data_IF_684340249035
#
_entry.id   IF_684340249035
#
_cell.length_a   1.000
_cell.length_b   1.000
_cell.length_c   1.000
_cell.angle_alpha   90.00
_cell.angle_beta   90.00
_cell.angle_gamma   90.00
#
_symmetry.space_group_name_H-M   'P 1'
#
loop_
_entity.id
_entity.type
_entity.pdbx_description
1 polymer ?
#
# COMPACT_ATOMS: atom_id res chain seq x y z
N UNK A 1 8.55 -48.66 3.76
CA UNK A 1 7.97 -48.46 4.39
C UNK A 1 8.06 -49.12 5.82
N UNK A 2 8.62 -48.31 7.15
CA UNK A 2 8.62 -48.30 8.30
C UNK A 2 7.71 -49.34 8.93
N UNK A 3 7.62 -50.09 9.86
CA UNK A 3 6.43 -50.99 10.52
C UNK A 3 5.88 -50.26 11.53
N UNK A 4 4.88 -49.77 12.07
CA UNK A 4 4.50 -48.58 13.01
C UNK A 4 3.46 -49.75 13.82
N UNK A 5 3.84 -49.11 15.67
CA UNK A 5 3.36 -49.77 16.61
C UNK A 5 1.89 -49.90 15.76
N UNK A 6 1.43 -51.63 16.75
CA UNK A 6 -0.08 -51.73 16.12
C UNK A 6 -0.91 -51.09 17.28
N UNK A 7 -1.82 -50.77 16.80
CA UNK A 7 -2.82 -49.53 17.81
C UNK A 7 -3.71 -50.81 18.49
N UNK A 8 -4.06 -50.37 19.87
CA UNK A 8 -5.18 -51.25 20.52
C UNK A 8 -6.09 -50.75 21.15
N UNK A 9 -7.07 -51.31 22.14
CA UNK A 9 -8.20 -50.55 22.81
C UNK A 9 -7.78 -49.74 23.83
N UNK A 10 -8.04 -48.91 23.66
CA UNK A 10 -7.73 -48.08 25.14
C UNK A 10 -6.13 -47.02 24.55
N UNK A 11 -5.58 -47.19 23.58
CA UNK A 11 -4.55 -46.38 23.05
C UNK A 11 -5.39 -44.87 22.93
N UNK A 12 -4.71 -43.90 22.48
CA UNK A 12 -4.86 -42.11 22.79
C UNK A 12 -4.79 -42.08 21.03
N UNK A 13 -5.43 -40.68 20.81
CA UNK A 13 -5.68 -40.32 19.26
C UNK A 13 -5.41 -39.01 19.81
N UNK A 14 -4.87 -37.98 19.04
CA UNK A 14 -4.39 -36.73 19.02
C UNK A 14 -4.14 -35.67 17.83
N UNK A 15 -4.63 -34.69 17.78
CA UNK A 15 -3.90 -33.84 17.15
C UNK A 15 -2.71 -33.20 16.84
N UNK A 16 -1.95 -33.16 15.80
CA UNK A 16 -0.36 -32.37 15.63
C UNK A 16 -0.76 -30.85 16.31
N UNK A 17 -0.06 -30.26 16.50
CA UNK A 17 0.12 -28.79 16.73
C UNK A 17 0.06 -27.77 15.34
N UNK A 18 0.13 -28.66 14.01
CA UNK A 18 0.45 -27.82 12.92
C UNK A 18 -0.51 -26.73 12.21
N UNK A 19 -1.73 -27.30 13.04
CA UNK A 19 -3.28 -26.25 12.48
C UNK A 19 -3.22 -25.13 13.44
N UNK A 20 -2.61 -24.92 14.49
CA UNK A 20 -2.53 -23.99 14.86
C UNK A 20 -1.55 -23.14 15.30
N UNK A 21 0.19 -23.95 15.04
CA UNK A 21 0.83 -23.14 14.33
C UNK A 21 0.81 -22.24 13.17
N UNK A 22 0.25 -22.72 12.10
CA UNK A 22 -0.26 -22.21 11.03
C UNK A 22 -0.83 -20.97 11.20
N UNK A 23 -1.85 -20.98 12.06
CA UNK A 23 -2.95 -20.23 12.43
C UNK A 23 -2.30 -18.81 12.87
N UNK A 24 -1.56 -19.49 13.64
CA UNK A 24 -0.71 -18.37 14.67
C UNK A 24 0.79 -17.38 13.47
N UNK A 25 1.24 -18.15 12.97
CA UNK A 25 2.19 -17.94 11.75
C UNK A 25 1.25 -17.08 10.33
N UNK A 26 0.25 -17.36 10.01
CA UNK A 26 -0.27 -16.55 9.30
C UNK A 26 -1.47 -14.96 10.19
N UNK A 27 -1.75 -15.06 11.30
CA UNK A 27 -1.74 -13.82 11.85
C UNK A 27 -0.37 -13.24 12.36
N UNK A 28 0.79 -13.48 12.52
CA UNK A 28 1.80 -12.63 12.62
C UNK A 28 2.30 -12.19 11.34
N UNK A 29 2.47 -13.11 10.21
CA UNK A 29 2.62 -12.73 9.17
C UNK A 29 1.61 -11.73 8.16
N UNK A 30 0.12 -11.76 8.80
CA UNK A 30 -0.77 -10.56 7.99
C UNK A 30 -0.44 -8.88 9.11
N UNK A 31 0.22 -9.34 10.56
CA UNK A 31 0.78 -7.63 11.01
C UNK A 31 1.72 -7.57 10.70
N UNK A 32 3.21 -8.49 10.18
CA UNK A 32 4.08 -7.64 9.31
C UNK A 32 4.01 -7.32 7.94
N UNK A 33 2.68 -8.05 7.55
CA UNK A 33 2.92 -7.36 5.97
C UNK A 33 1.75 -6.14 6.15
N UNK A 34 1.08 -6.14 7.19
CA UNK A 34 0.46 -4.89 7.11
C UNK A 34 1.59 -3.59 7.86
N UNK A 35 2.65 -4.07 8.05
CA UNK A 35 3.79 -3.32 8.34
C UNK A 35 4.92 -2.88 6.96
N UNK A 36 4.91 -3.59 6.55
CA UNK A 36 5.04 -3.47 5.25
C UNK A 36 4.41 -2.90 4.25
N UNK A 37 3.53 -3.08 4.17
CA UNK A 37 2.30 -1.97 2.99
C UNK A 37 2.32 -0.67 3.37
N UNK A 38 2.40 -0.64 4.89
CA UNK A 38 2.61 0.99 5.45
C UNK A 38 3.90 1.47 5.68
N UNK A 39 5.29 1.21 5.57
CA UNK A 39 6.12 1.49 5.80
C UNK A 39 6.89 1.82 3.76
N UNK A 40 5.81 0.94 2.71
CA UNK A 40 5.83 1.65 1.33
C UNK A 40 5.12 2.46 0.49
N UNK A 41 4.05 2.65 1.94
CA UNK A 41 2.89 2.89 1.22
C UNK A 41 2.39 2.49 -0.30
N UNK A 42 2.05 1.12 0.07
CA UNK A 42 1.61 0.29 -1.23
C UNK A 42 0.54 0.75 -1.36
N UNK A 43 -0.41 0.52 -2.34
CA UNK A 43 -2.03 0.36 -2.55
C UNK A 43 -2.07 -0.23 -3.25
N UNK A 44 -3.51 -1.38 -3.69
CA UNK A 44 -3.93 -1.72 -4.49
C UNK A 44 -3.19 -3.11 -4.97
N UNK A 45 -3.05 -3.19 -5.53
CA UNK A 45 -2.68 -4.98 -5.87
C UNK A 45 -1.70 -5.37 -5.26
N UNK A 46 -0.62 -4.18 -5.31
CA UNK A 46 0.95 -4.29 -4.23
C UNK A 46 0.71 -4.38 -3.08
N UNK A 47 -0.27 -3.92 -2.15
CA UNK A 47 -0.30 -4.19 -1.14
C UNK A 47 -1.49 -5.25 -0.85
N UNK A 48 -2.47 -6.06 -1.83
CA UNK A 48 -2.61 -7.45 -1.62
C UNK A 48 -1.60 -8.40 -1.85
N UNK A 49 -0.53 -8.36 -2.87
CA UNK A 49 0.48 -9.38 -3.13
C UNK A 49 1.28 -9.34 -1.94
N UNK A 50 1.45 -8.06 -1.32
CA UNK A 50 2.69 -7.97 0.10
C UNK A 50 1.55 -9.13 1.18
N UNK A 51 0.15 -8.67 1.41
CA UNK A 51 -0.13 -9.13 2.49
C UNK A 51 -0.73 -10.38 2.40
N UNK A 52 -0.83 -11.08 1.42
CA UNK A 52 -1.01 -12.57 0.70
C UNK A 52 0.67 -13.41 0.73
N UNK A 53 1.22 -12.98 0.38
CA UNK A 53 2.58 -13.33 0.55
C UNK A 53 3.27 -13.59 1.90
N UNK A 54 2.81 -12.09 2.69
CA UNK A 54 3.43 -12.19 3.82
C UNK A 54 2.42 -13.76 5.29
N UNK A 55 0.82 -13.28 4.56
CA UNK A 55 0.14 -14.75 5.23
C UNK A 55 0.99 -15.73 4.88
N UNK A 56 1.14 -16.25 4.21
CA UNK A 56 1.28 -17.45 3.86
C UNK A 56 2.80 -17.79 4.38
N UNK A 57 3.67 -16.83 4.00
CA UNK A 57 5.30 -17.24 4.49
C UNK A 57 5.40 -17.05 6.33
N UNK A 58 4.49 -16.51 7.02
CA UNK A 58 4.13 -16.53 8.33
C UNK A 58 3.79 -18.01 8.50
N UNK A 59 2.70 -18.59 7.90
CA UNK A 59 1.77 -19.84 8.20
C UNK A 59 3.02 -20.99 7.80
N UNK A 60 3.47 -20.80 6.69
CA UNK A 60 4.26 -22.57 6.89
C UNK A 60 5.65 -21.97 7.30
N UNK A 61 5.98 -21.02 7.54
CA UNK A 61 7.70 -20.73 8.89
C UNK A 61 6.83 -21.15 9.65
N UNK A 62 6.16 -21.13 10.52
CA UNK A 62 5.69 -21.20 11.51
C UNK A 62 4.68 -22.78 11.95
N UNK A 63 4.56 -23.03 10.77
CA UNK A 63 4.58 -24.73 10.65
C UNK A 63 5.45 -25.43 10.70
N UNK A 64 6.70 -25.07 10.00
CA UNK A 64 8.09 -25.41 10.16
C UNK A 64 8.67 -25.26 11.27
N UNK A 65 8.51 -24.44 11.71
CA UNK A 65 9.17 -24.39 13.45
C UNK A 65 8.61 -25.29 14.47
N UNK A 66 7.56 -25.35 14.50
CA UNK A 66 6.64 -26.01 15.82
C UNK A 66 7.02 -27.53 14.88
N UNK A 67 6.98 -28.25 13.83
CA UNK A 67 7.55 -29.21 13.58
C UNK A 67 8.64 -29.89 13.53
N UNK A 68 9.47 -29.06 13.47
CA UNK A 68 10.49 -28.84 13.63
C UNK A 68 11.04 -29.00 15.46
N UNK A 69 10.64 -27.96 16.34
CA UNK A 69 10.85 -28.33 17.94
C UNK A 69 9.92 -29.61 17.94
N UNK A 70 8.86 -30.05 17.48
CA UNK A 70 8.52 -31.40 17.71
C UNK A 70 9.51 -32.46 17.88
N UNK A 71 9.60 -32.76 16.69
CA UNK A 71 10.51 -33.67 16.17
C UNK A 71 11.62 -33.87 17.05
N UNK A 72 12.89 -32.62 17.28
CA UNK A 72 14.00 -32.36 17.96
C UNK A 72 13.62 -33.01 19.37
N UNK A 73 12.82 -32.74 19.80
CA UNK A 73 12.70 -32.36 21.30
C UNK A 73 11.44 -33.56 21.60
N UNK A 74 10.55 -34.38 20.68
CA UNK A 74 10.02 -35.25 21.05
C UNK A 74 8.45 -34.88 22.23
N UNK A 75 7.72 -34.28 21.37
CA UNK A 75 7.29 -32.66 21.95
C UNK A 75 6.34 -33.96 21.86
N UNK A 76 4.83 -34.04 23.49
CA UNK A 76 4.31 -34.78 23.63
C UNK A 76 2.69 -34.17 23.48
N UNK A 77 2.12 -34.87 22.18
CA UNK A 77 1.15 -34.00 21.65
C UNK A 77 -0.56 -34.37 22.96
N UNK A 78 -1.79 -32.95 22.59
CA UNK A 78 -2.41 -33.49 23.84
C UNK A 78 -3.16 -34.20 23.25
N UNK A 79 -3.62 -35.30 24.52
CA UNK A 79 -4.52 -36.57 23.86
C UNK A 79 -5.94 -35.95 23.85
N UNK A 80 -6.74 -36.09 22.51
CA UNK A 80 -8.21 -35.27 22.41
C UNK A 80 -9.11 -36.51 22.42
N UNK A 81 -8.78 -37.99 22.59
CA UNK A 81 -9.79 -38.68 22.57
C UNK A 81 -8.68 -40.44 23.05
N UNK A 82 -9.46 -41.30 23.14
CA UNK A 82 -9.37 -42.81 23.34
C UNK A 82 -9.68 -43.57 22.57
N UNK A 83 -9.06 -45.16 22.23
CA UNK A 83 -9.80 -45.54 21.34
C UNK A 83 -10.45 -46.78 22.00
N UNK A 84 -12.11 -47.21 22.36
CA UNK A 84 -12.99 -47.82 22.90
C UNK A 84 -13.61 -48.93 22.15
N UNK A 85 -13.68 -49.52 21.03
CA UNK A 85 -14.14 -50.91 20.44
C UNK A 85 -12.89 -51.28 19.87
N UNK A 86 -12.56 -51.93 19.86
CA UNK A 86 -11.69 -52.62 18.84
C UNK A 86 -12.54 -54.40 18.53
N UNK A 87 -11.30 -55.09 17.61
CA UNK A 87 -11.70 -56.67 17.47
C UNK A 87 -12.26 -57.21 18.73
N UNK A 88 -13.63 -58.30 18.08
CA UNK A 88 -13.26 -59.02 19.20
C UNK A 88 -12.94 -60.48 19.86
N UNK A 89 -11.91 -60.60 18.65
CA UNK A 89 -10.97 -62.03 18.75
C UNK A 89 -9.70 -61.64 18.47
N UNK A 90 -9.20 -60.98 18.01
CA UNK A 90 -7.69 -60.80 17.84
C UNK A 90 -7.12 -59.38 18.43
N UNK A 91 -6.03 -59.92 19.58
CA UNK A 91 -5.63 -59.09 20.61
C UNK A 91 -4.25 -58.63 20.39
N UNK A 92 -3.42 -57.34 20.68
CA UNK A 92 -2.23 -57.19 20.67
C UNK A 92 -1.98 -57.00 21.82
N UNK A 93 -0.99 -57.87 22.75
CA UNK A 93 -0.50 -57.63 24.16
C UNK A 93 -1.86 -57.39 24.74
N UNK A 94 -3.31 -58.64 24.90
CA UNK A 94 -3.59 -58.56 25.50
C UNK A 94 -5.50 -57.72 25.62
N UNK A 95 -4.88 -56.47 24.69
CA UNK A 95 -5.67 -55.38 24.07
C UNK A 95 -6.33 -55.79 22.83
N UNK A 96 -7.40 -55.30 22.59
CA UNK A 96 -8.40 -55.98 21.30
C UNK A 96 -7.39 -54.69 20.81
N UNK A 97 -7.10 -55.52 19.24
CA UNK A 97 -6.50 -54.88 17.67
C UNK A 97 -7.56 -54.23 17.28
N UNK A 98 -7.08 -52.96 16.49
CA UNK A 98 -7.77 -51.81 15.76
C UNK A 98 -8.57 -52.37 14.26
N UNK A 99 -9.24 -51.80 13.82
CA UNK A 99 -9.86 -52.15 12.52
C UNK A 99 -10.44 -50.92 11.67
N UNK A 100 -9.29 -50.38 10.57
CA UNK A 100 -9.90 -49.22 9.92
C UNK A 100 -11.07 -49.50 9.54
N UNK A 101 -12.46 -48.40 9.63
CA UNK A 101 -13.76 -48.56 8.78
C UNK A 101 -14.57 -49.59 9.88
N UNK A 102 -14.24 -49.69 10.81
CA UNK A 102 -15.33 -50.42 12.32
C UNK A 102 -14.74 -50.37 13.46
N UNK A 103 -13.42 -49.56 14.10
CA UNK A 103 -13.34 -49.42 15.48
C UNK A 103 -13.45 -47.98 15.16
N UNK A 104 -13.53 -47.70 16.84
CA UNK A 104 -13.65 -46.35 17.10
C UNK A 104 -12.94 -45.58 18.63
N UNK A 105 -12.79 -44.54 18.62
CA UNK A 105 -12.90 -43.55 19.72
C UNK A 105 -14.10 -43.39 20.25
N UNK A 106 -13.76 -42.64 21.76
CA UNK A 106 -14.77 -42.61 22.30
C UNK A 106 -15.90 -41.07 21.70
N UNK A 107 -14.99 -39.98 22.05
CA UNK A 107 -15.07 -38.97 21.35
C UNK A 107 -13.68 -38.14 21.41
N UNK A 108 -13.52 -36.72 20.33
CA UNK A 108 -12.33 -36.49 20.36
C UNK A 108 -12.55 -34.77 20.58
N UNK A 109 -11.72 -34.13 21.23
CA UNK A 109 -11.78 -32.70 21.77
C UNK A 109 -11.30 -31.88 20.53
N UNK A 110 -10.82 -32.28 19.45
CA UNK A 110 -10.29 -31.50 18.63
C UNK A 110 -9.11 -30.04 19.26
N UNK A 111 -8.83 -30.01 20.18
CA UNK A 111 -7.80 -29.22 20.56
C UNK A 111 -6.21 -29.62 19.82
N UNK A 112 -5.04 -28.96 19.48
CA UNK A 112 -5.70 -26.98 20.31
C UNK A 112 -6.91 -26.40 19.04
N UNK A 113 -6.57 -26.67 18.07
CA UNK A 113 -7.77 -25.72 17.05
C UNK A 113 -8.35 -26.55 15.73
N UNK A 114 -8.15 -27.89 15.61
CA UNK A 114 -8.46 -29.02 14.71
C UNK A 114 -9.92 -28.87 14.37
N UNK A 115 -10.88 -29.13 15.42
CA UNK A 115 -12.65 -29.29 15.14
C UNK A 115 -13.17 -28.86 17.05
N UNK A 116 -14.15 -28.27 16.69
CA UNK A 116 -15.31 -28.32 18.41
C UNK A 116 -15.22 -29.56 18.60
N UNK A 117 -16.08 -29.90 19.97
CA UNK A 117 -15.96 -30.89 20.26
C UNK A 117 -16.65 -32.27 19.48
N UNK A 118 -16.49 -33.09 19.47
CA UNK A 118 -16.60 -34.40 18.17
C UNK A 118 -17.53 -34.96 20.21
N UNK A 119 -18.55 -35.22 20.24
CA UNK A 119 -19.42 -35.82 20.89
C UNK A 119 -19.69 -37.34 21.12
N UNK A 120 -19.43 -37.69 19.92
CA UNK A 120 -19.99 -38.94 19.64
C UNK A 120 -18.98 -39.83 19.37
N UNK A 121 -18.37 -41.19 18.80
CA UNK A 121 -17.65 -42.09 18.30
C UNK A 121 -16.78 -41.83 16.91
N UNK A 122 -15.90 -41.63 16.87
CA UNK A 122 -14.91 -41.49 15.46
C UNK A 122 -14.31 -42.59 15.42
N UNK A 123 -15.03 -42.57 13.81
CA UNK A 123 -14.43 -43.86 13.16
C UNK A 123 -12.71 -43.76 13.12
N UNK A 124 -12.16 -45.02 13.03
CA UNK A 124 -10.84 -45.17 12.11
C UNK A 124 -10.82 -45.15 10.85
N UNK A 125 -10.31 -44.18 10.26
CA UNK A 125 -9.69 -43.81 8.82
C UNK A 125 -9.28 -44.63 8.17
N UNK A 126 -8.19 -44.85 8.61
CA UNK A 126 -6.84 -45.25 7.74
C UNK A 126 -6.42 -46.82 8.42
N UNK A 127 -5.65 -47.38 8.03
CA UNK A 127 -5.19 -48.85 8.29
C UNK A 127 -4.05 -49.20 7.57
N UNK A 128 -3.45 -50.48 7.50
CA UNK A 128 -2.68 -51.12 6.69
C UNK A 128 -3.06 -51.98 5.49
N UNK A 129 -2.35 -51.51 4.40
CA UNK A 129 -3.09 -52.10 2.84
C UNK A 129 -2.79 -53.34 2.95
N UNK A 130 -1.60 -54.06 3.91
CA UNK A 130 -1.10 -55.39 3.66
C UNK A 130 -1.41 -56.82 4.80
N UNK A 131 -1.76 -55.61 5.89
CA UNK A 131 -2.37 -56.58 7.23
C UNK A 131 -4.11 -56.56 7.32
N UNK A 132 -4.37 -57.21 7.22
CA UNK A 132 -5.55 -57.12 7.81
C UNK A 132 -6.53 -57.96 9.17
N UNK A 133 -7.35 -57.43 9.93
CA UNK A 133 -7.65 -57.86 11.08
C UNK A 133 -9.30 -58.38 10.99
N UNK A 134 -9.96 -59.41 10.83
CA UNK A 134 -11.25 -59.83 10.70
C UNK A 134 -11.72 -59.21 8.70
N UNK A 135 -10.77 -59.35 8.28
CA UNK A 135 -11.53 -58.68 7.01
C UNK A 135 -11.00 -57.03 6.73
N UNK A 136 -10.76 -56.70 7.56
CA UNK A 136 -10.30 -54.88 7.80
C UNK A 136 -9.26 -54.54 7.48
N UNK A 137 -8.29 -53.27 7.04
CA UNK A 137 -7.51 -52.87 7.20
C UNK A 137 -6.76 -52.76 8.83
N UNK A 138 -5.30 -53.27 9.55
CA UNK A 138 -5.27 -52.97 10.63
C UNK A 138 -4.45 -51.87 11.09
N UNK A 139 -5.16 -51.10 12.23
CA UNK A 139 -4.67 -49.57 12.58
C UNK A 139 -3.30 -49.51 13.27
N UNK A 140 -2.80 -48.64 12.84
CA UNK A 140 -1.49 -48.63 14.09
C UNK A 140 -1.34 -47.51 14.11
N UNK A 141 -0.03 -47.12 14.85
CA UNK A 141 0.74 -45.77 14.84
C UNK A 141 0.46 -44.67 14.15
N UNK A 142 -0.06 -43.75 14.10
CA UNK A 142 -0.14 -42.39 13.33
C UNK A 142 -1.23 -42.56 11.99
N UNK A 143 -2.35 -43.45 12.19
CA UNK A 143 -3.82 -44.28 11.40
C UNK A 143 -4.11 -42.98 11.85
N UNK A 144 -5.05 -41.98 10.63
CA UNK A 144 -5.88 -41.27 10.90
C UNK A 144 -6.93 -41.96 11.24
N UNK A 145 -7.87 -41.40 11.81
CA UNK A 145 -9.21 -40.81 12.28
C UNK A 145 -9.81 -40.02 11.18
N UNK A 146 -11.36 -40.35 11.00
CA UNK A 146 -12.17 -39.46 10.25
C UNK A 146 -11.78 -38.14 10.39
N UNK A 147 -12.14 -37.60 11.69
CA UNK A 147 -11.88 -36.26 12.21
C UNK A 147 -10.56 -35.57 12.05
N UNK A 148 -9.43 -35.82 11.21
CA UNK A 148 -8.39 -35.72 11.03
C UNK A 148 -7.06 -36.04 11.96
N UNK A 149 -7.71 -36.42 13.60
CA UNK A 149 -6.73 -37.06 14.39
C UNK A 149 -5.97 -38.34 14.12
N UNK A 150 -4.62 -38.24 14.69
CA UNK A 150 -4.17 -40.00 14.21
C UNK A 150 -3.87 -40.51 15.79
N UNK A 151 -3.67 -42.10 15.60
CA UNK A 151 -3.86 -42.52 16.58
C UNK A 151 -1.95 -41.96 17.25
N UNK A 152 -1.82 -42.03 18.50
CA UNK A 152 -0.82 -41.16 19.14
C UNK A 152 0.42 -42.45 19.86
N UNK A 153 -0.40 -43.42 20.35
CA UNK A 153 0.26 -44.43 21.22
C UNK A 153 -0.09 -45.79 20.62
N UNK A 154 0.93 -46.95 21.15
CA UNK A 154 0.62 -48.33 20.45
C UNK A 154 1.63 -49.18 21.12
N UNK A 155 1.43 -50.40 20.78
CA UNK A 155 2.17 -51.40 21.20
C UNK A 155 3.70 -51.33 20.71
N UNK A 156 4.30 -51.26 21.99
CA UNK A 156 5.92 -51.35 22.35
C UNK A 156 6.64 -52.64 21.82
N UNK A 157 5.75 -53.55 21.44
CA UNK A 157 6.84 -54.85 20.51
C UNK A 157 6.21 -55.30 19.40
N UNK A 158 4.93 -54.58 18.66
CA UNK A 158 4.13 -55.09 18.20
C UNK A 158 4.22 -54.37 16.62
N UNK A 159 4.31 -54.72 15.65
CA UNK A 159 4.79 -53.35 14.72
C UNK A 159 4.27 -53.83 13.39
N UNK A 160 3.40 -53.20 12.48
CA UNK A 160 2.22 -53.19 11.23
C UNK A 160 2.91 -52.93 10.18
N UNK A 161 3.30 -53.15 9.38
CA UNK A 161 4.00 -52.50 8.13
C UNK A 161 3.16 -52.53 6.89
N UNK A 162 3.93 -52.15 5.72
CA UNK A 162 3.02 -51.85 4.57
C UNK A 162 2.19 -50.38 4.79
N UNK A 163 1.80 -49.70 2.86
CA UNK A 163 1.32 -48.62 2.89
C UNK A 163 0.28 -47.97 3.58
N UNK A 164 -0.23 -47.27 3.39
CA UNK A 164 -1.58 -46.47 4.28
C UNK A 164 -2.43 -47.32 3.20
N UNK A 165 -3.46 -47.70 3.61
CA UNK A 165 -4.98 -47.87 3.01
C UNK A 165 -5.67 -46.47 3.91
N UNK A 166 -6.70 -45.95 3.05
CA UNK A 166 -7.51 -45.30 3.10
C UNK A 166 -9.26 -45.92 3.12
N UNK A 167 -10.00 -46.14 4.09
CA UNK A 167 -11.27 -46.94 3.87
C UNK A 167 -12.49 -46.00 4.40
N UNK A 168 -11.93 -44.87 4.67
CA UNK A 168 -12.80 -43.34 4.71
C UNK A 168 -12.92 -42.43 4.90
N UNK A 169 -13.17 -41.33 4.79
CA UNK A 169 -12.76 -39.74 4.29
C UNK A 169 -12.59 -39.24 5.99
N UNK A 170 -11.08 -38.49 5.39
CA UNK A 170 -10.52 -37.55 7.00
C UNK A 170 -10.68 -36.20 6.77
N UNK A 171 -11.36 -35.63 7.49
CA UNK A 171 -11.35 -34.04 7.57
C UNK A 171 -9.69 -33.72 8.39
N UNK A 172 -9.10 -33.24 6.83
CA UNK A 172 -7.46 -33.07 7.02
C UNK A 172 -7.29 -31.62 7.08
N UNK A 173 -7.62 -31.26 8.10
CA UNK A 173 -7.63 -29.59 7.97
C UNK A 173 -6.32 -28.64 7.78
N UNK A 174 -5.28 -30.46 8.56
CA UNK A 174 -3.89 -29.58 8.58
C UNK A 174 -3.20 -29.31 7.04
N UNK A 175 -3.66 -30.46 6.10
CA UNK A 175 -3.10 -30.14 5.15
C UNK A 175 -3.90 -29.23 4.24
N UNK A 176 -5.48 -29.62 4.25
CA UNK A 176 -5.83 -28.78 3.70
C UNK A 176 -5.16 -26.82 3.84
N UNK A 177 -5.49 -26.38 5.03
CA UNK A 177 -4.15 -25.23 5.07
C UNK A 177 -2.71 -25.24 4.70
N UNK A 178 -2.36 -25.95 4.83
CA UNK A 178 -1.03 -26.40 4.31
C UNK A 178 -0.93 -25.97 2.87
N UNK A 179 -1.50 -26.70 1.66
CA UNK A 179 -2.01 -26.64 0.67
C UNK A 179 -2.34 -25.20 0.38
N UNK A 180 -3.54 -24.24 0.80
CA UNK A 180 -3.88 -23.65 0.85
C UNK A 180 -2.96 -22.15 0.75
N UNK A 181 -1.89 -22.41 2.38
CA UNK A 181 -1.11 -21.55 2.30
C UNK A 181 -0.45 -21.22 1.05
N UNK A 182 0.45 -22.77 0.77
CA UNK A 182 0.74 -22.92 -0.11
C UNK A 182 0.70 -22.16 -1.77
N UNK A 183 -0.67 -22.53 -1.93
CA UNK A 183 -1.01 -21.77 -3.14
C UNK A 183 -1.25 -20.22 -3.06
N UNK A 184 -1.90 -19.94 -2.02
CA UNK A 184 -1.58 -18.67 -1.43
C UNK A 184 -0.21 -17.76 -1.94
N UNK A 185 0.68 -18.43 -1.36
CA UNK A 185 2.08 -17.82 -1.65
C UNK A 185 2.63 -17.67 -2.69
N UNK A 186 2.20 -19.04 -3.79
CA UNK A 186 2.42 -19.17 -4.98
C UNK A 186 1.68 -17.89 -5.80
N UNK A 187 0.48 -17.74 -5.57
CA UNK A 187 -0.68 -16.90 -6.26
C UNK A 187 0.21 -15.75 -5.78
N UNK A 188 0.95 -14.78 -4.84
CA UNK A 188 1.46 -14.04 -4.36
C UNK A 188 3.04 -13.63 -5.04
N UNK A 189 3.88 -14.53 -5.30
CA UNK A 189 4.43 -14.54 -5.90
C UNK A 189 4.65 -14.17 -7.37
N UNK A 190 3.47 -15.01 -7.76
CA UNK A 190 3.32 -14.71 -9.17
C UNK A 190 2.60 -13.55 -9.53
N UNK A 191 1.78 -13.19 -8.88
CA UNK A 191 1.27 -11.26 -8.35
C UNK A 191 2.57 -9.99 -8.76
N UNK A 192 3.63 -10.75 -7.79
CA UNK A 192 4.96 -10.08 -7.51
C UNK A 192 5.82 -10.20 -8.13
N UNK A 193 5.73 -10.95 -9.54
CA UNK A 193 6.18 -11.05 -10.89
C UNK A 193 5.83 -10.29 -11.74
N UNK A 194 4.12 -10.19 -12.22
CA UNK A 194 3.57 -9.53 -12.69
C UNK A 194 3.85 -7.88 -12.36
N UNK A 195 3.24 -7.26 -11.38
CA UNK A 195 4.01 -6.13 -11.02
C UNK A 195 5.09 -5.97 -10.87
N UNK A 196 6.29 -6.83 -11.09
CA UNK A 196 7.43 -6.27 -11.15
C UNK A 196 8.20 -6.12 -12.63
N UNK A 197 7.38 -7.17 -13.69
CA UNK A 197 7.47 -6.91 -15.02
C UNK A 197 6.70 -5.78 -15.76
N UNK A 198 5.64 -5.20 -14.65
CA UNK A 198 4.99 -3.91 -14.80
C UNK A 198 5.35 -2.47 -14.65
N UNK A 199 6.86 -2.97 -13.77
CA UNK A 199 7.30 -1.51 -13.61
C UNK A 199 8.78 -1.58 -14.15
N UNK A 200 9.08 -2.86 -15.08
CA UNK A 200 10.15 -3.03 -15.99
C UNK A 200 11.39 -3.88 -15.57
N UNK A 201 12.17 -3.53 -16.62
CA UNK A 201 13.09 -5.48 -16.31
C UNK A 201 13.87 -5.21 -15.46
N UNK A 202 14.39 -3.93 -15.10
CA UNK A 202 15.46 -3.96 -14.01
C UNK A 202 14.74 -4.01 -12.43
N UNK A 203 13.32 -3.92 -12.37
CA UNK A 203 12.80 -4.42 -11.22
C UNK A 203 12.57 -5.93 -11.30
N UNK A 204 12.34 -6.35 -12.39
CA UNK A 204 12.11 -8.01 -12.21
C UNK A 204 13.40 -8.82 -12.57
N UNK A 205 14.46 -8.17 -12.42
CA UNK A 205 15.62 -9.09 -12.45
C UNK A 205 15.97 -8.80 -11.02
N UNK A 206 15.63 -7.54 -10.57
CA UNK A 206 16.04 -7.49 -8.65
C UNK A 206 15.30 -8.47 -8.62
N UNK A 207 13.80 -8.62 -8.46
CA UNK A 207 12.86 -9.18 -7.53
C UNK A 207 13.00 -11.34 -7.79
N UNK A 208 13.47 -11.50 -8.92
CA UNK A 208 14.30 -12.82 -9.72
C UNK A 208 15.44 -12.96 -8.73
N UNK A 209 16.39 -12.19 -9.08
CA UNK A 209 17.33 -11.93 -8.28
C UNK A 209 17.30 -12.62 -6.79
N UNK A 210 16.75 -11.84 -5.73
CA UNK A 210 16.33 -12.24 -4.64
C UNK A 210 16.24 -13.18 -4.22
N UNK A 211 15.03 -13.37 -5.00
CA UNK A 211 14.35 -14.62 -4.82
C UNK A 211 14.90 -15.85 -4.90
N UNK A 212 15.78 -15.85 -6.16
CA UNK A 212 16.87 -17.16 -6.54
C UNK A 212 18.11 -16.51 -5.14
N UNK A 213 18.42 -15.83 -4.50
CA UNK A 213 19.27 -16.01 -3.05
C UNK A 213 18.57 -16.17 -2.31
N UNK A 214 17.20 -16.09 -2.11
CA UNK A 214 16.53 -16.60 -0.86
C UNK A 214 16.48 -18.23 -1.22
N UNK A 215 15.81 -18.83 -2.28
CA UNK A 215 15.82 -20.32 -2.28
C UNK A 215 16.95 -20.92 -2.21
N UNK A 216 18.13 -20.18 -2.78
CA UNK A 216 19.32 -21.03 -2.16
C UNK A 216 19.47 -20.94 -1.22
N UNK A 217 19.46 -19.99 -0.12
CA UNK A 217 20.19 -19.64 0.78
C UNK A 217 18.89 -21.02 1.93
N UNK A 218 17.88 -20.76 1.28
CA UNK A 218 16.78 -21.59 2.17
C UNK A 218 17.30 -23.46 1.85
N UNK A 219 17.60 -23.60 0.77
CA UNK A 219 18.31 -24.85 0.59
C UNK A 219 19.66 -25.29 1.17
N UNK A 220 20.43 -23.92 1.21
CA UNK A 220 21.60 -24.61 2.14
C UNK A 220 21.17 -24.71 4.06
N UNK A 221 20.40 -23.85 4.26
CA UNK A 221 19.77 -24.65 5.54
C UNK A 221 19.14 -25.41 5.96
N UNK A 222 18.46 -25.97 5.28
CA UNK A 222 18.29 -27.08 4.76
C UNK A 222 19.16 -28.30 4.94
N UNK A 223 20.17 -28.66 3.91
CA UNK A 223 20.49 -29.64 3.96
C UNK A 223 21.83 -29.37 5.46
N UNK A 224 22.29 -27.79 5.57
CA UNK A 224 22.69 -27.81 7.04
C UNK A 224 21.90 -28.96 8.41
N UNK A 225 20.49 -28.47 8.39
CA UNK A 225 19.78 -29.28 9.12
C UNK A 225 19.79 -30.87 9.33
N UNK A 226 19.64 -31.22 8.01
CA UNK A 226 19.64 -32.50 7.87
C UNK A 226 20.68 -33.52 7.80
N UNK A 227 21.80 -32.33 7.89
CA UNK A 227 23.71 -32.88 8.70
C UNK A 227 23.42 -33.17 10.12
N UNK A 228 22.33 -32.34 10.71
CA UNK A 228 22.23 -31.99 12.52
C UNK A 228 21.20 -33.19 13.24
N UNK A 229 20.57 -33.54 12.22
CA UNK A 229 19.65 -34.66 12.36
C UNK A 229 18.03 -34.33 11.94
N UNK A 230 17.25 -35.02 12.21
CA UNK A 230 15.55 -35.22 11.91
C UNK A 230 15.10 -33.82 12.55
N UNK A 231 14.41 -32.94 11.98
CA UNK A 231 13.47 -31.26 12.63
C UNK A 231 14.61 -30.54 12.26
N UNK A 232 16.05 -30.60 12.27
CA UNK A 232 16.68 -29.21 12.48
C UNK A 232 16.59 -28.46 10.50
N UNK A 233 16.28 -29.43 10.12
CA UNK A 233 16.13 -28.31 8.60
C UNK A 233 15.05 -27.85 8.80
N UNK A 234 13.72 -28.08 9.24
CA UNK A 234 12.34 -28.02 9.23
C UNK A 234 12.47 -26.45 10.12
N UNK A 235 12.67 -26.80 11.30
CA UNK A 235 13.53 -25.86 12.45
C UNK A 235 14.12 -24.41 11.71
N UNK A 236 15.15 -24.76 11.17
CA UNK A 236 16.57 -23.50 10.72
C UNK A 236 15.83 -22.74 9.55
N UNK A 237 14.72 -23.93 8.60
CA UNK A 237 14.14 -22.93 7.32
C UNK A 237 12.71 -22.54 7.97
N UNK A 238 12.30 -22.58 9.04
CA UNK A 238 10.96 -21.77 9.33
C UNK A 238 11.45 -20.65 10.14
N UNK A 239 12.78 -20.71 10.94
CA UNK A 239 13.18 -19.59 11.84
C UNK A 239 13.77 -18.73 10.43
N UNK A 240 14.81 -19.14 10.01
CA UNK A 240 14.98 -18.16 8.64
C UNK A 240 13.77 -17.34 8.13
N UNK A 241 12.66 -18.24 7.39
CA UNK A 241 11.44 -17.88 6.73
C UNK A 241 10.92 -16.51 7.40
N UNK A 242 10.44 -16.51 9.06
CA UNK A 242 9.92 -16.11 9.64
C UNK A 242 10.66 -14.35 9.86
N UNK A 243 12.23 -14.56 10.35
CA UNK A 243 13.36 -14.14 10.37
C UNK A 243 13.05 -12.43 9.11
N UNK A 244 12.95 -13.61 7.88
CA UNK A 244 13.35 -12.42 6.75
C UNK A 244 11.90 -11.91 6.74
N UNK A 245 10.76 -12.89 7.13
CA UNK A 245 9.52 -11.66 6.76
C UNK A 245 9.53 -10.92 7.71
N UNK A 246 9.65 -11.03 9.39
CA UNK A 246 10.27 -9.85 10.01
C UNK A 246 11.22 -8.71 10.04
N UNK A 247 11.87 -8.84 8.72
CA UNK A 247 12.68 -7.48 8.42
C UNK A 247 12.45 -6.99 7.53
N UNK A 248 11.18 -7.17 6.90
CA UNK A 248 10.59 -6.71 5.85
C UNK A 248 10.21 -5.34 5.89
N UNK A 249 9.50 -4.66 7.45
CA UNK A 249 9.17 -3.62 7.25
C UNK A 249 10.56 -2.64 7.40
N UNK A 250 11.64 -3.32 7.94
CA UNK A 250 12.50 -2.60 8.11
C UNK A 250 13.36 -2.37 6.39
N UNK A 251 13.24 -3.33 5.44
CA UNK A 251 13.99 -3.31 4.45
C UNK A 251 13.15 -2.48 3.58
N UNK A 252 12.00 -2.42 3.97
CA UNK A 252 10.42 -1.52 3.17
C UNK A 252 11.16 -0.14 3.21
N UNK A 253 11.16 0.09 4.75
CA UNK A 253 11.58 1.25 4.89
C UNK A 253 13.03 2.09 4.72
N UNK A 254 13.64 1.52 3.99
CA UNK A 254 15.40 1.77 3.12
C UNK A 254 14.65 2.68 2.34
N UNK A 255 15.23 3.83 1.81
CA UNK A 255 14.96 4.76 0.33
C UNK A 255 16.32 3.59 -0.01
N UNK A 256 16.11 3.16 -1.69
CA UNK A 256 17.19 2.49 -2.32
C UNK A 256 18.47 3.37 -2.22
N UNK A 257 19.16 2.73 -1.92
CA UNK A 257 20.39 3.22 -1.65
C UNK A 257 20.87 3.74 -2.92
N UNK A 258 20.81 5.08 -3.64
CA UNK A 258 21.76 5.85 -4.46
C UNK A 258 21.59 5.05 -5.87
N UNK A 259 20.37 5.03 -5.99
CA UNK A 259 19.42 5.35 -7.37
C UNK A 259 19.66 6.75 -8.20
N UNK A 260 20.24 7.63 -6.70
CA UNK A 260 19.62 9.01 -7.00
C UNK A 260 21.07 10.09 -7.50
N UNK A 261 21.53 9.31 -8.19
CA UNK A 261 22.91 10.68 -8.80
C UNK A 261 22.22 10.61 -10.12
N UNK A 262 21.87 9.70 -10.96
CA UNK A 262 21.67 10.24 -12.74
C UNK A 262 20.57 10.43 -12.94
N UNK A 263 19.33 9.82 -12.34
CA UNK A 263 17.98 10.00 -12.43
C UNK A 263 17.93 11.16 -12.23
N UNK A 264 18.51 11.84 -10.38
CA UNK A 264 18.54 13.55 -9.72
C UNK A 264 19.06 14.47 -10.65
N UNK A 265 20.57 14.41 -11.44
CA UNK A 265 21.29 15.21 -12.62
C UNK A 265 20.20 15.20 -13.36
N UNK A 266 19.44 13.74 -14.02
CA UNK A 266 19.03 14.03 -15.72
C UNK A 266 17.76 14.61 -14.80
N UNK A 267 17.03 14.23 -13.85
CA UNK A 267 15.76 15.80 -13.42
C UNK A 267 16.23 17.14 -13.32
N UNK A 268 17.04 17.83 -12.46
CA UNK A 268 18.05 18.36 -12.75
C UNK A 268 17.98 19.55 -14.12
N UNK A 269 18.79 18.34 -14.60
CA UNK A 269 19.04 18.92 -16.18
C UNK A 269 17.80 19.16 -16.57
N UNK A 270 16.30 18.64 -16.72
CA UNK A 270 15.61 18.19 -18.07
C UNK A 270 14.73 19.97 -16.98
N UNK A 271 14.80 19.69 -15.46
CA UNK A 271 14.00 21.30 -15.10
C UNK A 271 14.61 22.22 -15.85
N UNK A 272 16.04 22.67 -15.58
CA UNK A 272 16.63 23.64 -16.58
C UNK A 272 16.50 24.19 -17.83
N UNK A 273 16.82 22.22 -18.54
CA UNK A 273 16.26 22.95 -19.61
C UNK A 273 14.79 23.13 -20.56
N UNK A 274 14.09 22.90 -19.36
CA UNK A 274 12.58 23.32 -19.73
C UNK A 274 11.87 24.08 -18.78
N UNK A 275 12.82 25.42 -18.26
CA UNK A 275 12.71 25.80 -17.50
C UNK A 275 11.60 26.11 -16.27
N UNK A 276 11.81 24.62 -15.51
CA UNK A 276 10.42 24.21 -14.34
C UNK A 276 10.99 23.85 -12.99
N UNK A 277 10.49 24.23 -12.21
CA UNK A 277 10.70 24.39 -10.70
C UNK A 277 11.34 22.90 -10.56
N UNK A 278 10.57 22.31 -10.88
CA UNK A 278 10.86 20.27 -10.16
C UNK A 278 9.86 20.56 -9.44
N UNK A 279 8.49 21.30 -8.79
CA UNK A 279 7.38 20.73 -8.17
C UNK A 279 6.77 21.17 -9.20
N UNK A 280 6.03 19.70 -9.63
CA UNK A 280 4.99 19.63 -10.90
C UNK A 280 3.70 20.17 -10.82
N UNK A 281 3.54 20.13 -9.39
CA UNK A 281 1.91 20.70 -8.93
C UNK A 281 2.32 22.22 -9.28
N UNK A 282 3.10 22.94 -8.46
CA UNK A 282 3.32 24.04 -9.11
C UNK A 282 3.77 25.01 -10.47
N UNK A 283 4.29 23.68 -11.01
CA UNK A 283 4.65 24.18 -12.63
C UNK A 283 3.48 23.73 -13.83
N UNK A 284 2.61 23.19 -12.67
CA UNK A 284 0.73 22.76 -13.54
C UNK A 284 0.28 24.20 -13.54
N UNK A 285 0.14 24.57 -12.13
CA UNK A 285 -0.30 25.58 -11.93
C UNK A 285 0.02 27.05 -12.38
N UNK A 286 1.21 27.41 -12.47
CA UNK A 286 1.68 28.55 -13.19
C UNK A 286 1.71 28.50 -14.57
N UNK A 287 1.49 27.24 -15.42
CA UNK A 287 1.25 27.42 -16.34
C UNK A 287 -0.37 27.44 -16.66
N UNK A 288 -0.67 26.92 -16.06
CA UNK A 288 -2.37 27.27 -16.34
C UNK A 288 -2.99 28.99 -15.75
N UNK A 289 -2.55 29.45 -15.06
CA UNK A 289 -2.25 30.78 -14.60
C UNK A 289 -2.34 31.74 -16.00
N UNK A 290 -1.07 31.74 -16.44
CA UNK A 290 -0.48 31.87 -17.82
C UNK A 290 -1.54 31.87 -18.85
N UNK A 291 -1.72 30.60 -19.07
CA UNK A 291 -2.66 30.43 -19.58
C UNK A 291 -4.11 30.93 -20.22
N UNK A 292 -4.54 30.92 -18.70
CA UNK A 292 -5.74 31.98 -18.03
C UNK A 292 -5.82 33.14 -18.85
N UNK A 293 -4.82 33.69 -18.15
CA UNK A 293 -4.55 35.28 -18.78
C UNK A 293 -4.43 35.59 -20.21
N UNK A 294 -3.43 34.45 -20.43
CA UNK A 294 -3.20 34.78 -22.55
C UNK A 294 -4.55 34.62 -23.16
N UNK A 295 -5.56 33.52 -22.58
CA UNK A 295 -6.69 33.31 -23.02
C UNK A 295 -7.99 34.42 -23.02
N UNK A 296 -7.87 34.91 -21.82
CA UNK A 296 -8.69 36.03 -21.74
C UNK A 296 -8.11 37.70 -22.14
N UNK A 297 -6.99 37.69 -22.36
CA UNK A 297 -6.77 38.91 -23.24
C UNK A 297 -6.75 38.54 -24.63
N UNK A 298 -7.02 37.72 -25.28
CA UNK A 298 -7.10 37.09 -26.47
C UNK A 298 -8.75 36.87 -26.67
N UNK A 299 -9.25 36.79 -25.70
CA UNK A 299 -10.61 36.91 -25.88
C UNK A 299 -11.39 38.02 -25.65
N UNK A 300 -10.62 39.41 -25.40
CA UNK A 300 -11.00 41.07 -25.36
C UNK A 300 -10.41 41.48 -26.26
N UNK A 301 -10.50 40.72 -27.04
CA UNK A 301 -9.06 41.18 -28.39
C UNK A 301 -7.96 43.00 -28.37
N UNK A 302 -7.16 42.32 -27.05
CA UNK A 302 -6.03 42.99 -26.53
C UNK A 302 -4.70 42.51 -27.54
N UNK A 303 -4.09 43.72 -28.10
CA UNK A 303 -2.96 43.40 -29.18
C UNK A 303 -1.99 42.59 -28.44
N UNK A 304 -1.66 41.83 -28.66
CA UNK A 304 -0.21 40.80 -28.54
C UNK A 304 1.01 41.67 -27.57
N UNK A 305 1.40 42.83 -28.26
CA UNK A 305 2.18 43.48 -27.26
C UNK A 305 2.20 44.15 -26.07
N UNK A 306 0.63 44.33 -26.13
CA UNK A 306 -0.27 45.15 -24.97
C UNK A 306 -0.01 44.14 -23.92
N UNK A 307 -0.79 42.96 -24.38
CA UNK A 307 -1.30 41.43 -23.92
C UNK A 307 0.10 40.99 -23.18
N UNK A 308 1.20 40.98 -23.79
CA UNK A 308 2.43 40.72 -23.61
C UNK A 308 3.10 41.18 -22.32
N UNK A 309 2.85 42.79 -22.20
CA UNK A 309 3.03 44.03 -21.30
C UNK A 309 2.73 43.27 -20.09
N UNK A 310 0.79 43.49 -20.29
CA UNK A 310 0.13 43.16 -19.42
C UNK A 310 0.56 42.14 -18.61
N UNK A 311 0.75 40.50 -19.06
CA UNK A 311 0.95 39.43 -18.69
C UNK A 311 2.55 39.57 -17.63
N UNK A 312 3.54 40.72 -17.80
CA UNK A 312 4.85 40.67 -17.14
C UNK A 312 4.40 41.46 -15.77
N UNK A 313 3.22 41.75 -15.96
CA UNK A 313 2.48 42.42 -14.19
C UNK A 313 1.97 41.80 -13.95
N UNK A 314 1.61 40.26 -14.14
CA UNK A 314 0.89 39.25 -13.16
C UNK A 314 1.87 37.94 -12.45
N UNK A 315 1.51 37.96 -10.54
CA UNK A 315 2.51 36.91 -10.61
C UNK A 315 1.03 35.49 -10.59
N UNK A 316 1.50 34.82 -11.45
CA UNK A 316 1.83 33.45 -11.86
C UNK A 316 1.43 32.36 -10.77
N UNK A 317 2.48 32.74 -9.87
CA UNK A 317 2.42 32.03 -8.30
C UNK A 317 0.95 31.64 -7.82
N UNK A 318 0.57 32.96 -7.84
CA UNK A 318 -0.94 33.20 -7.25
C UNK A 318 -1.97 33.05 -8.43
N UNK A 319 -3.46 32.36 -7.74
CA UNK A 319 -4.13 31.88 -8.62
C UNK A 319 -4.87 32.81 -9.89
N UNK A 320 -4.77 32.78 -10.94
CA UNK A 320 -5.06 33.76 -12.15
C UNK A 320 -6.71 33.02 -12.44
N UNK A 321 -7.64 33.98 -12.72
CA UNK A 321 -9.18 33.64 -12.83
C UNK A 321 -10.03 34.79 -13.72
N UNK A 322 -10.76 33.93 -14.70
CA UNK A 322 -11.76 34.88 -15.13
C UNK A 322 -13.06 35.05 -14.18
N UNK A 323 -13.55 35.67 -13.87
CA UNK A 323 -14.85 36.22 -12.80
C UNK A 323 -15.45 36.99 -13.46
N UNK A 324 -16.98 36.77 -13.57
CA UNK A 324 -17.97 37.91 -13.93
C UNK A 324 -18.69 38.42 -12.78
N UNK A 325 -18.59 40.26 -12.94
CA UNK A 325 -18.95 40.73 -11.81
C UNK A 325 -20.34 40.98 -11.71
N UNK A 326 -21.04 41.36 -10.99
CA UNK A 326 -22.19 41.73 -11.15
C UNK A 326 -22.45 43.36 -11.15
N UNK A 327 -23.34 44.12 -11.41
CA UNK A 327 -24.00 45.62 -11.46
C UNK A 327 -23.41 45.94 -9.74
N UNK A 328 -23.43 46.89 -9.36
CA UNK A 328 -23.31 47.52 -7.56
C UNK A 328 -22.06 47.09 -7.26
N UNK A 329 -20.64 46.32 -8.12
CA UNK A 329 -19.66 45.83 -7.30
C UNK A 329 -18.89 47.53 -7.27
N UNK A 330 -18.49 47.77 -6.05
CA UNK A 330 -17.54 49.05 -5.94
C UNK A 330 -16.18 48.53 -6.36
N UNK A 331 -15.40 49.51 -7.03
CA UNK A 331 -13.89 49.22 -7.11
C UNK A 331 -13.51 50.34 -7.15
N UNK A 332 -12.03 50.49 -6.95
CA UNK A 332 -11.13 51.37 -7.38
C UNK A 332 -9.82 51.62 -8.26
N UNK A 333 -9.60 53.00 -8.88
CA UNK A 333 -8.38 52.82 -9.80
C UNK A 333 -7.39 53.86 -9.59
N UNK A 334 -6.11 53.33 -9.41
CA UNK A 334 -5.37 54.73 -9.17
C UNK A 334 -4.99 55.52 -10.94
N UNK A 335 -5.05 56.90 -11.37
CA UNK A 335 -5.08 57.54 -12.13
C UNK A 335 -4.21 58.57 -12.03
N UNK A 336 -3.25 58.98 -13.28
CA UNK A 336 -2.54 59.82 -13.03
C UNK A 336 -3.51 61.50 -12.97
N UNK A 337 -3.31 62.27 -12.50
CA UNK A 337 -4.01 63.19 -11.97
C UNK A 337 -4.45 63.98 -14.38
N UNK A 338 -5.81 63.77 -13.73
CA UNK A 338 -6.64 64.26 -15.27
C UNK A 338 -6.24 63.08 -16.48
N UNK A 339 -5.72 61.92 -15.78
CA UNK A 339 -5.74 61.18 -16.90
C UNK A 339 -7.29 60.15 -17.10
N UNK A 340 -7.63 59.65 -18.60
CA UNK A 340 -9.04 58.61 -18.56
C UNK A 340 -8.81 57.41 -17.68
N UNK A 341 -9.86 56.99 -17.77
CA UNK A 341 -10.37 55.78 -16.94
C UNK A 341 -9.39 54.83 -17.32
N UNK A 342 -8.61 54.10 -16.70
CA UNK A 342 -7.66 52.74 -17.08
C UNK A 342 -8.70 51.66 -17.10
N UNK A 343 -7.94 50.57 -17.26
CA UNK A 343 -8.37 48.84 -17.14
C UNK A 343 -8.38 48.42 -16.18
N UNK A 344 -7.36 48.69 -15.20
CA UNK A 344 -6.94 48.19 -14.09
C UNK A 344 -7.40 48.86 -12.67
N UNK A 345 -7.92 47.45 -12.10
CA UNK A 345 -9.18 48.28 -10.79
C UNK A 345 -8.32 47.26 -9.84
N UNK A 346 -8.69 47.90 -8.57
CA UNK A 346 -8.82 47.15 -7.13
C UNK A 346 -9.90 46.70 -6.73
N UNK A 347 -9.38 45.60 -5.52
CA UNK A 347 -11.06 45.85 -5.11
C UNK A 347 -10.71 46.29 -3.49
N UNK A 348 -9.84 47.21 -3.09
CA UNK A 348 -9.89 47.64 -1.66
C UNK A 348 -9.45 49.18 -1.89
N UNK A 349 -9.69 50.06 -1.36
CA UNK A 349 -9.60 51.17 -1.49
C UNK A 349 -8.10 51.72 -0.36
N UNK A 350 -7.88 50.81 0.56
CA UNK A 350 -6.65 50.83 1.22
C UNK A 350 -5.36 50.14 0.71
N UNK A 351 -5.67 49.67 -0.50
CA UNK A 351 -4.31 49.19 -0.88
C UNK A 351 -3.27 50.28 -1.68
N UNK A 352 -2.13 50.18 -1.52
CA UNK A 352 -1.41 51.27 -1.94
C UNK A 352 -0.89 50.96 -3.73
N UNK A 353 -0.29 52.47 -3.81
CA UNK A 353 -0.09 51.98 -6.08
C UNK A 353 1.25 51.25 -5.72
N UNK A 354 2.06 51.02 -4.89
CA UNK A 354 3.33 49.65 -5.02
C UNK A 354 2.83 48.60 -4.88
N UNK A 355 1.92 48.02 -4.50
CA UNK A 355 1.26 47.31 -4.09
C UNK A 355 0.56 46.47 -5.40
N UNK A 356 0.10 47.28 -6.19
CA UNK A 356 -0.40 46.72 -7.71
C UNK A 356 0.46 46.99 -8.67
N UNK A 357 1.69 46.93 -7.83
CA UNK A 357 3.20 47.38 -9.47
C UNK A 357 3.13 48.08 -9.55
N UNK A 358 2.47 49.54 -9.42
CA UNK A 358 2.91 51.10 -9.94
C UNK A 358 3.51 52.14 -8.62
N UNK A 359 4.25 52.97 -10.05
CA UNK A 359 4.46 54.18 -9.21
C UNK A 359 3.06 55.24 -8.29
N UNK A 360 3.26 55.06 -7.63
CA UNK A 360 2.57 56.39 -6.74
C UNK A 360 2.24 57.74 -7.00
N UNK A 361 3.51 57.89 -8.09
CA UNK A 361 2.98 59.27 -8.56
C UNK A 361 2.71 59.41 -10.69
N UNK A 362 2.20 60.56 -10.86
CA UNK A 362 2.12 60.13 -12.42
C UNK A 362 2.08 61.77 -12.75
N UNK A 363 2.37 61.55 -14.40
CA UNK A 363 2.26 62.74 -15.20
C UNK A 363 1.28 63.61 -15.01
N UNK A 364 0.82 64.47 -14.27
CA UNK A 364 -0.16 65.53 -15.32
C UNK A 364 -0.62 65.74 -16.36
N UNK A 365 -0.88 65.61 -17.62
CA UNK A 365 -0.38 66.03 -18.94
C UNK A 365 -0.73 67.77 -19.06
N UNK A 366 -1.29 68.00 -18.03
CA UNK A 366 -2.11 69.74 -18.43
C UNK A 366 -1.12 70.13 -18.04
N UNK A 367 -0.47 69.89 -16.80
CA UNK A 367 0.08 71.09 -16.23
C UNK A 367 1.93 70.60 -16.32
N UNK A 368 1.89 69.49 -17.12
CA UNK A 368 3.22 68.81 -17.57
C UNK A 368 3.96 68.68 -15.78
N UNK A 369 3.54 68.57 -14.96
CA UNK A 369 3.91 68.17 -13.55
C UNK A 369 3.61 66.82 -13.11
N UNK A 370 4.80 66.57 -12.39
CA UNK A 370 4.49 65.23 -11.34
C UNK A 370 4.34 65.12 -10.26
N UNK A 371 2.69 64.00 -10.33
CA UNK A 371 1.94 64.41 -8.95
C UNK A 371 1.66 62.93 -8.46
N UNK A 372 1.11 62.99 -6.90
CA UNK A 372 0.51 61.67 -6.78
C UNK A 372 -0.58 61.32 -7.57
N UNK A 373 -0.50 60.36 -7.94
CA UNK A 373 -1.48 59.31 -8.52
C UNK A 373 -2.97 59.79 -8.04
N UNK A 374 -4.46 59.59 -8.40
CA UNK A 374 -5.72 59.69 -7.45
C UNK A 374 -6.62 58.45 -7.87
N UNK A 375 -6.80 57.99 -6.46
CA UNK A 375 -7.77 56.89 -6.20
C UNK A 375 -9.29 57.63 -6.79
N UNK A 376 -9.68 56.52 -7.61
CA UNK A 376 -10.91 56.92 -8.41
C UNK A 376 -11.94 55.93 -7.74
N UNK A 377 -13.26 55.86 -6.97
CA UNK A 377 -14.23 55.39 -7.03
C UNK A 377 -14.91 55.20 -8.24
N UNK A 378 -14.95 53.64 -8.91
CA UNK A 378 -16.33 53.48 -9.72
C UNK A 378 -17.47 51.97 -9.19
N UNK A 379 -18.04 52.14 -9.81
CA UNK A 379 -19.32 50.96 -9.75
C UNK A 379 -19.26 50.37 -10.43
N UNK A 380 -19.70 49.13 -11.02
CA UNK A 380 -19.77 47.86 -12.19
C UNK A 380 -21.25 48.58 -12.57
N UNK A 381 -21.97 48.94 -13.56
CA UNK A 381 -23.18 49.22 -14.14
C UNK A 381 -23.76 48.33 -14.66
N UNK A 382 -23.15 46.97 -15.36
CA UNK A 382 -23.40 46.16 -15.96
C UNK A 382 -22.80 44.55 -15.11
N UNK A 383 -23.28 43.79 -15.77
CA UNK A 383 -22.03 42.18 -16.10
C UNK A 383 -21.03 42.66 -16.82
N UNK A 384 -20.11 42.13 -16.28
CA UNK A 384 -18.88 42.29 -16.95
C UNK A 384 -17.64 41.20 -16.36
N UNK A 385 -17.02 40.74 -17.20
CA UNK A 385 -16.01 39.68 -16.89
C UNK A 385 -15.11 40.48 -16.70
N UNK A 386 -13.99 39.96 -15.81
CA UNK A 386 -12.80 40.90 -15.40
C UNK A 386 -11.71 39.74 -15.04
N UNK A 387 -10.22 39.75 -15.54
CA UNK A 387 -9.75 38.55 -15.06
C UNK A 387 -8.73 39.29 -13.53
N UNK A 388 -9.00 37.97 -12.59
CA UNK A 388 -8.51 38.49 -11.47
C UNK A 388 -7.35 37.91 -11.16
N UNK A 389 -6.55 38.85 -10.52
CA UNK A 389 -4.68 38.26 -10.57
C UNK A 389 -4.23 38.93 -9.18
N UNK A 390 -2.99 38.76 -9.23
CA UNK A 390 -1.90 39.50 -8.29
C UNK A 390 -1.02 40.30 -8.72
N UNK A 391 -0.88 41.50 -8.59
CA UNK A 391 0.05 42.17 -8.90
C UNK A 391 1.76 41.61 -9.04
N UNK A 392 2.39 41.32 -9.55
CA UNK A 392 3.85 41.19 -9.84
C UNK A 392 4.84 42.12 -9.16
N UNK A 393 5.65 42.23 -8.42
CA UNK A 393 6.77 43.25 -8.18
C UNK A 393 7.44 43.38 -9.84
N UNK A 394 7.54 44.72 -10.24
CA UNK A 394 8.10 45.27 -11.23
C UNK A 394 8.26 46.44 -11.19
N UNK A 395 9.19 46.95 -11.97
CA UNK A 395 9.95 48.40 -12.33
C UNK A 395 9.25 48.99 -13.20
N UNK A 396 8.67 49.84 -12.95
CA UNK A 396 7.15 50.91 -13.39
C UNK A 396 8.26 51.97 -14.14
N UNK A 397 8.22 51.89 -15.23
CA UNK A 397 8.56 52.76 -16.51
C UNK A 397 8.09 53.60 -17.09
N UNK A 398 6.83 53.44 -16.72
CA UNK A 398 5.43 53.81 -17.64
C UNK A 398 4.63 55.57 -16.84
N UNK A 399 4.57 55.06 -15.77
CA UNK A 399 4.25 56.14 -14.94
C UNK A 399 4.03 57.46 -14.98
N UNK A 400 5.67 57.96 -14.70
CA UNK A 400 6.48 58.68 -14.65
C UNK A 400 7.90 58.69 -16.04
N UNK A 401 7.41 59.52 -16.97
CA UNK A 401 8.68 59.22 -18.50
C UNK A 401 9.67 59.48 -17.76
N UNK A 402 10.47 58.62 -17.94
CA UNK A 402 12.16 58.65 -17.81
C UNK A 402 12.55 58.33 -16.35
N UNK A 403 11.99 58.10 -15.50
CA UNK A 403 12.12 57.00 -14.28
C UNK A 403 11.26 55.81 -14.05
N UNK A 404 12.30 54.95 -13.87
CA UNK A 404 12.45 53.48 -13.00
C UNK A 404 11.58 53.88 -11.49
N UNK A 405 10.61 53.12 -11.41
CA UNK A 405 10.13 52.81 -9.76
C UNK A 405 10.09 51.51 -9.27
N UNK A 406 10.70 50.88 -8.55
CA UNK A 406 10.75 49.24 -8.20
C UNK A 406 9.60 49.09 -7.30
N UNK A 407 8.30 48.62 -7.68
CA UNK A 407 7.33 48.53 -7.10
C UNK A 407 6.86 47.22 -6.61
N UNK A 408 6.33 47.15 -5.62
CA UNK A 408 6.68 45.87 -4.72
C UNK A 408 5.44 44.63 -5.52
N UNK A 409 4.58 45.05 -5.34
CA UNK A 409 3.01 44.18 -6.06
C UNK A 409 2.90 43.28 -4.93
N UNK A 410 2.12 42.24 -5.25
CA UNK A 410 1.38 41.39 -4.18
C UNK A 410 -0.15 41.96 -3.56
N UNK A 411 -0.70 43.14 -4.15
CA UNK A 411 -1.83 43.36 -4.08
C UNK A 411 -2.58 42.23 -5.05
N UNK A 412 -4.10 41.66 -4.98
CA UNK A 412 -5.23 41.49 -5.88
C UNK A 412 -5.77 42.88 -7.09
N UNK A 413 -6.09 42.35 -8.41
CA UNK A 413 -5.91 43.67 -9.06
C UNK A 413 -6.76 42.90 -9.87
N UNK A 414 -7.70 43.59 -10.83
CA UNK A 414 -9.02 42.88 -12.01
C UNK A 414 -8.77 43.89 -13.12
N UNK A 415 -8.50 43.52 -14.21
CA UNK A 415 -8.50 44.04 -15.41
C UNK A 415 -9.84 43.80 -16.07
N UNK A 416 -10.07 45.02 -17.15
CA UNK A 416 -11.23 44.62 -17.78
C UNK A 416 -11.02 45.79 -19.03
N UNK A 417 -10.99 45.62 -19.75
CA UNK A 417 -11.30 47.29 -21.04
C UNK A 417 -12.51 47.61 -21.34
N UNK A 418 -13.39 46.85 -20.96
CA UNK A 418 -15.12 47.12 -21.09
C UNK A 418 -15.01 48.41 -20.47
N UNK A 419 -14.72 49.61 -20.25
CA UNK A 419 -14.58 50.64 -19.67
C UNK A 419 -16.17 51.33 -19.40
N UNK A 420 -17.22 51.35 -20.21
CA UNK A 420 -18.52 51.72 -19.96
C UNK A 420 -19.02 50.73 -19.19
N UNK A 421 -18.90 49.48 -18.49
CA UNK A 421 -19.41 48.72 -17.64
C UNK A 421 -18.65 49.49 -16.14
N UNK A 422 -17.94 50.13 -16.23
CA UNK A 422 -18.02 50.78 -15.07
C UNK A 422 -18.01 52.38 -14.53
N UNK A 423 -19.38 52.53 -13.97
CA UNK A 423 -19.32 54.10 -13.76
C UNK A 423 -18.67 54.87 -12.66
N UNK A 424 -17.92 56.10 -12.83
CA UNK A 424 -17.11 57.00 -12.18
C UNK A 424 -18.36 57.46 -10.93
N UNK A 425 -17.90 57.32 -9.37
CA UNK A 425 -18.68 57.63 -8.30
C UNK A 425 -18.47 58.76 -8.29
N UNK A 426 -19.23 59.88 -7.54
CA UNK A 426 -18.82 60.87 -7.30
C UNK A 426 -17.85 60.65 -5.78
N UNK A 427 -16.59 61.51 -5.63
CA UNK A 427 -16.04 61.62 -4.46
C UNK A 427 -16.46 62.22 -3.30
N UNK A 428 -16.45 60.96 -2.40
CA UNK A 428 -16.93 61.60 -0.61
C UNK A 428 -16.31 62.65 -0.52
N UNK A 429 -16.77 63.92 -0.55
CA UNK A 429 -16.20 64.92 0.36
C UNK A 429 -16.07 66.52 -0.77
N UNK A 430 -16.91 65.94 -2.22
CA UNK A 430 -16.84 67.32 -2.61
C UNK A 430 -18.47 68.08 -2.67
#
# INVERSE_FOLDING_TARGET
MDAQAAARLGDEIAHGFGVAAMVAGAVAGALIGAAVVAATAATGGLAAVILAGSIAAGGLSMFQIVKGLTTIFELPEPTTGVLIRGSFNVYVNSRNAMRAGDDVSATCSGLPLNHPLWPFPVLIAEGSATVYINGKPAARLQSKMVCGAHIKTGSQNTFIGGPTERVAFVLDLEEWLHTGLEALGLAALAGGLLLAAMAGVAALVGVVAIGGLMMGGMALLGDLGDRLGPGYRDLFQGVAGMALLGFGPKLAGRRPAAVTSETAQRRAYLNNKFGRSGNLDHDINYRGNRETAAKFFKSKDIDPADAESYMNGLDFNHPVRVETLAPGKNLWQYQSPGAPQGNWYTLSPRVQPTELGINPMGTNRAANTIEPKVLNSYRTTQKVEVLRSTAAPTDDFWSVKGQSYPAKGGAQQLFSNEKGSFGLLPREGS
#
